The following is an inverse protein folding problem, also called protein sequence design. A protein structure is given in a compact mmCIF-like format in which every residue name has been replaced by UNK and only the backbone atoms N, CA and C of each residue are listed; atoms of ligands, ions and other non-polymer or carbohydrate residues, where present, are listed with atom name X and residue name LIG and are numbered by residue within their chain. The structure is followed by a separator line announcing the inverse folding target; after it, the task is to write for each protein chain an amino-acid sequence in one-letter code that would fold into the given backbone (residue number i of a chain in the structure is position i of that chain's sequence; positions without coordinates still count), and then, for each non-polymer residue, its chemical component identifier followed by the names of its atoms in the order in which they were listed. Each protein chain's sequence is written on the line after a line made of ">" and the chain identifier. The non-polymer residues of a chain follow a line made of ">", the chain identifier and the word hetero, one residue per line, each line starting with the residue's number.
data_IF_261877089440
#
_entry.id   IF_261877089440
#
_cell.length_a   1.000
_cell.length_b   1.000
_cell.length_c   1.000
_cell.angle_alpha   90.00
_cell.angle_beta   90.00
_cell.angle_gamma   90.00
#
_symmetry.space_group_name_H-M   'P 1'
#
loop_
_entity.id
_entity.type
_entity.pdbx_description
1 polymer ?
#
# COMPACT_ATOMS: atom_id res chain seq x y z
N UNK A 1 1.11 -14.78 -19.66
CA UNK A 1 0.01 -14.00 -18.75
C UNK A 1 -0.54 -13.14 -19.80
N UNK A 2 -2.12 -12.94 -20.05
CA UNK A 2 -2.39 -12.28 -20.98
C UNK A 2 -2.71 -11.26 -20.53
N UNK A 3 -1.86 -9.74 -20.86
CA UNK A 3 -1.90 -8.27 -20.94
C UNK A 3 -3.26 -7.92 -20.90
N UNK A 4 -3.96 -7.82 -19.58
CA UNK A 4 -5.36 -7.38 -19.59
C UNK A 4 -4.57 -5.59 -19.61
N UNK A 5 -5.24 -4.85 -20.37
CA UNK A 5 -4.83 -3.62 -20.55
C UNK A 5 -5.22 -2.47 -19.95
N UNK A 6 -4.40 -1.87 -18.28
CA UNK A 6 -4.72 -1.14 -17.12
C UNK A 6 -6.85 -0.21 -17.48
N UNK A 7 -6.71 0.07 -18.42
CA UNK A 7 -8.67 0.51 -19.05
C UNK A 7 -9.24 -0.69 -18.44
N UNK A 8 -9.23 -1.79 -18.98
CA UNK A 8 -10.22 -2.96 -18.82
C UNK A 8 -10.51 -3.16 -17.40
N UNK A 9 -9.39 -3.02 -16.61
CA UNK A 9 -9.49 -3.26 -15.38
C UNK A 9 -10.01 -2.11 -14.39
N UNK A 10 -9.77 -0.81 -14.77
CA UNK A 10 -10.02 0.33 -14.10
C UNK A 10 -11.71 0.18 -14.49
N UNK A 11 -12.05 -0.49 -15.59
CA UNK A 11 -13.91 -0.04 -16.07
C UNK A 11 -14.34 -0.99 -15.20
N UNK A 12 -13.64 -3.00 -14.91
CA UNK A 12 -14.34 -3.68 -14.19
C UNK A 12 -14.84 -3.29 -12.68
N UNK A 13 -13.64 -2.16 -11.86
CA UNK A 13 -13.60 -1.86 -10.52
C UNK A 13 -14.01 -1.01 -10.01
N UNK A 14 -14.12 0.36 -10.75
CA UNK A 14 -14.20 1.27 -10.54
C UNK A 14 -15.10 2.02 -11.67
N UNK A 15 -15.78 1.39 -12.90
CA UNK A 15 -16.92 2.37 -13.31
C UNK A 15 -18.14 3.33 -12.47
N UNK A 16 -18.60 2.45 -11.33
CA UNK A 16 -19.67 2.87 -10.81
C UNK A 16 -18.92 3.99 -9.24
N UNK A 17 -17.66 3.68 -9.34
CA UNK A 17 -16.75 4.97 -8.29
C UNK A 17 -16.95 6.19 -9.16
N UNK A 18 -16.70 5.64 -10.12
CA UNK A 18 -16.27 7.01 -10.99
C UNK A 18 -17.70 7.96 -11.37
N UNK A 19 -18.39 7.10 -11.79
CA UNK A 19 -20.00 7.71 -12.12
C UNK A 19 -19.98 8.84 -10.61
N UNK A 20 -20.27 8.04 -9.49
CA UNK A 20 -20.32 8.91 -8.34
C UNK A 20 -19.37 10.18 -8.22
N UNK A 21 -18.21 9.99 -8.54
CA UNK A 21 -17.30 11.12 -8.18
C UNK A 21 -17.43 12.47 -9.11
N UNK A 22 -17.55 12.09 -10.44
CA UNK A 22 -18.19 13.09 -11.45
C UNK A 22 -19.64 13.97 -11.17
N UNK A 23 -20.20 13.41 -10.24
CA UNK A 23 -21.72 13.88 -9.76
C UNK A 23 -21.11 15.46 -8.66
N UNK A 24 -19.87 15.13 -8.12
CA UNK A 24 -19.64 15.65 -6.40
C UNK A 24 -18.13 16.45 -6.76
N UNK A 25 -17.60 16.31 -7.85
CA UNK A 25 -16.12 17.01 -7.85
C UNK A 25 -15.47 17.10 -9.05
N UNK A 26 -15.23 18.60 -8.95
CA UNK A 26 -14.20 19.25 -10.59
C UNK A 26 -13.67 18.36 -11.33
N UNK A 27 -13.63 18.07 -12.64
CA UNK A 27 -12.92 17.28 -13.63
C UNK A 27 -11.27 17.47 -13.30
N UNK A 28 -10.90 18.39 -12.55
CA UNK A 28 -9.28 18.19 -12.37
C UNK A 28 -9.16 17.38 -11.19
N UNK A 29 -9.91 17.48 -10.00
CA UNK A 29 -10.07 16.29 -9.23
C UNK A 29 -10.44 14.67 -9.19
N UNK A 30 -11.03 14.71 -10.59
CA UNK A 30 -11.31 13.59 -11.26
C UNK A 30 -10.35 12.75 -12.01
N UNK A 31 -9.50 13.62 -12.44
CA UNK A 31 -8.32 13.33 -13.30
C UNK A 31 -7.35 12.82 -12.05
N UNK A 32 -7.03 13.73 -11.14
CA UNK A 32 -5.83 12.83 -9.93
C UNK A 32 -6.71 11.56 -9.06
N UNK A 33 -7.83 11.89 -9.52
CA UNK A 33 -8.48 10.35 -8.55
C UNK A 33 -8.50 9.21 -9.40
N UNK A 34 -8.06 9.47 -11.12
CA UNK A 34 -8.05 8.97 -11.70
C UNK A 34 -6.54 8.00 -11.76
N UNK A 35 -5.62 9.05 -11.96
CA UNK A 35 -4.18 8.71 -11.72
C UNK A 35 -3.74 7.98 -10.33
N UNK A 36 -4.48 8.10 -9.32
CA UNK A 36 -4.20 7.38 -8.12
C UNK A 36 -5.01 6.18 -8.16
N UNK A 37 -6.31 5.98 -8.98
CA UNK A 37 -6.92 4.55 -9.26
C UNK A 37 -5.73 4.03 -9.89
N UNK A 38 -4.75 4.22 -10.44
CA UNK A 38 -4.17 3.49 -11.81
C UNK A 38 -2.89 2.92 -11.14
N UNK A 39 -2.62 4.13 -10.00
CA UNK A 39 -1.41 3.39 -9.36
C UNK A 39 -1.79 2.67 -8.46
N UNK A 40 -2.94 1.99 -8.22
CA UNK A 40 -3.10 0.89 -7.07
C UNK A 40 -3.18 -0.39 -7.72
N UNK A 41 -2.83 0.05 -9.23
CA UNK A 41 -3.01 -1.48 -10.25
C UNK A 41 -1.41 -1.84 -10.16
N UNK A 42 -0.32 -0.92 -10.02
CA UNK A 42 1.33 -1.01 -10.07
C UNK A 42 1.83 -1.67 -8.39
N UNK A 43 1.29 -2.34 -7.76
CA UNK A 43 1.83 -3.23 -6.90
C UNK A 43 2.57 -4.74 -7.15
N UNK A 44 3.42 -4.80 -6.65
CA UNK A 44 4.22 -6.41 -6.61
C UNK A 44 4.29 -6.83 -5.48
N UNK A 45 3.61 -7.88 -5.15
CA UNK A 45 3.49 -8.84 -3.46
C UNK A 45 4.26 -10.11 -3.85
N UNK A 46 4.89 -10.31 -2.84
CA UNK A 46 5.83 -11.27 -2.92
C UNK A 46 5.77 -11.26 -1.23
N UNK A 47 5.68 -13.05 -1.21
CA UNK A 47 5.70 -13.65 0.69
C UNK A 47 7.18 -13.53 0.73
N UNK A 48 7.39 -13.40 2.30
CA UNK A 48 8.60 -13.27 2.79
C UNK A 48 8.65 -14.48 3.48
N UNK A 49 9.83 -15.17 3.02
CA UNK A 49 10.15 -16.25 3.50
C UNK A 49 11.40 -16.34 4.41
N UNK A 50 12.08 -15.27 4.32
CA UNK A 50 13.22 -14.60 5.85
C UNK A 50 12.97 -13.50 6.41
N UNK A 51 12.37 -13.31 7.53
CA UNK A 51 12.28 -12.55 8.55
C UNK A 51 13.22 -11.43 8.30
N UNK A 52 14.42 -11.67 8.06
CA UNK A 52 16.07 -10.91 8.47
C UNK A 52 15.84 -9.60 7.40
N UNK A 53 14.75 -9.92 6.22
CA UNK A 53 14.62 -9.13 5.15
C UNK A 53 13.75 -7.68 5.79
N UNK A 54 13.54 -7.76 7.35
CA UNK A 54 12.00 -6.67 7.94
C UNK A 54 13.67 -5.86 8.44
N UNK A 55 14.77 -6.32 8.58
CA UNK A 55 15.96 -5.22 9.24
C UNK A 55 16.31 -4.09 8.08
N UNK A 56 15.98 -4.12 6.93
CA UNK A 56 16.19 -3.55 5.66
C UNK A 56 15.49 -2.08 5.58
N UNK A 57 14.60 -1.97 6.58
CA UNK A 57 13.19 -1.17 6.88
C UNK A 57 14.55 0.49 6.97
N UNK A 58 14.91 1.20 6.51
CA UNK A 58 15.85 2.53 6.46
C UNK A 58 14.68 3.25 7.15
N UNK A 59 15.33 3.86 7.64
CA UNK A 59 14.39 5.60 8.08
C UNK A 59 15.02 6.05 6.60
N UNK A 60 13.44 6.61 6.67
CA UNK A 60 13.07 7.32 5.37
C UNK A 60 13.74 8.81 5.85
N UNK A 61 14.61 9.48 5.48
CA UNK A 61 14.87 11.22 5.55
C UNK A 61 13.95 11.31 4.74
N UNK A 62 12.75 12.44 5.42
CA UNK A 62 11.45 13.56 5.02
C UNK A 62 12.28 14.63 4.72
N UNK A 63 13.11 15.15 4.34
CA UNK A 63 14.35 15.93 4.15
C UNK A 63 14.03 16.96 2.56
N UNK A 64 13.55 15.88 1.69
CA UNK A 64 13.86 16.07 0.41
C UNK A 64 12.49 16.10 -0.63
N UNK A 65 11.48 14.85 -0.30
CA UNK A 65 10.20 14.32 -0.85
C UNK A 65 9.15 14.45 -0.40
N UNK A 66 8.97 14.58 0.69
CA UNK A 66 7.63 14.70 1.70
C UNK A 66 6.45 15.76 1.49
N UNK A 67 6.35 16.24 0.23
CA UNK A 67 4.88 16.96 0.08
C UNK A 67 3.82 16.23 -0.74
N UNK A 68 4.24 15.24 -1.81
CA UNK A 68 3.68 15.08 -2.80
C UNK A 68 3.34 13.42 -2.33
N UNK A 69 4.57 12.48 -1.68
CA UNK A 69 4.55 11.18 -1.21
C UNK A 69 3.91 10.73 -0.08
N UNK A 70 3.75 11.49 0.98
CA UNK A 70 3.41 10.99 2.33
C UNK A 70 2.79 10.01 2.52
N UNK A 71 1.74 9.96 1.62
CA UNK A 71 0.65 8.71 1.43
C UNK A 71 1.27 7.08 1.46
N UNK A 72 2.11 7.23 0.35
CA UNK A 72 2.70 6.22 0.38
C UNK A 72 4.22 5.73 0.68
N UNK A 73 4.75 6.37 1.82
CA UNK A 73 5.35 5.66 2.86
C UNK A 73 4.91 5.25 3.95
N UNK A 74 5.67 3.89 4.15
CA UNK A 74 5.63 3.23 5.69
C UNK A 74 5.70 4.26 6.70
N UNK A 75 4.14 4.72 7.45
CA UNK A 75 4.08 5.18 8.61
C UNK A 75 4.63 4.29 9.68
N UNK A 76 5.05 2.99 10.33
CA UNK A 76 5.55 2.34 11.26
C UNK A 76 6.68 1.71 10.45
N UNK A 77 6.98 1.41 11.30
CA UNK A 77 8.54 0.37 11.23
C UNK A 77 8.13 -1.30 11.25
N UNK A 78 8.48 -1.95 10.49
CA UNK A 78 7.70 -3.15 10.00
C UNK A 78 8.51 -3.79 11.01
N UNK A 79 9.59 -3.64 11.93
CA UNK A 79 10.05 -4.37 12.97
C UNK A 79 8.97 -3.91 14.37
N UNK A 80 8.72 -2.97 14.46
CA UNK A 80 7.80 -2.67 15.74
C UNK A 80 6.54 -3.75 15.10
N UNK A 81 5.99 -3.93 13.84
CA UNK A 81 4.73 -4.52 14.24
C UNK A 81 5.53 -6.19 14.66
N UNK A 82 6.19 -6.25 13.74
CA UNK A 82 6.91 -8.02 14.24
C UNK A 82 7.01 -8.01 14.97
N UNK A 83 8.03 -7.05 16.35
CA UNK A 83 8.12 -7.55 17.82
C UNK A 83 6.82 -7.72 18.41
N UNK A 84 5.72 -6.79 18.49
CA UNK A 84 4.59 -7.07 18.80
C UNK A 84 3.49 -8.07 18.57
N UNK A 85 3.35 -8.58 17.53
CA UNK A 85 2.66 -9.75 16.32
C UNK A 85 3.13 -11.20 16.46
N UNK A 86 4.86 -11.26 16.67
CA UNK A 86 5.86 -12.37 16.01
C UNK A 86 5.02 -13.62 16.02
N UNK A 87 4.38 -13.88 17.29
CA UNK A 87 3.91 -15.61 17.54
C UNK A 87 2.24 -15.42 16.93
N UNK A 88 2.03 -14.64 16.93
CA UNK A 88 0.40 -14.24 16.02
C UNK A 88 0.43 -14.82 14.46
N UNK A 89 1.73 -13.91 14.04
CA UNK A 89 2.21 -14.30 12.14
C UNK A 89 2.30 -15.43 11.63
N UNK A 90 1.33 -15.91 10.42
CA UNK A 90 1.30 -16.62 9.63
C UNK A 90 1.97 -16.16 8.37
N UNK A 91 1.69 -15.07 7.87
CA UNK A 91 2.33 -14.46 6.92
C UNK A 91 2.91 -13.37 7.02
N UNK A 92 4.07 -12.73 6.33
CA UNK A 92 4.16 -11.86 5.77
C UNK A 92 4.62 -11.25 4.77
N UNK A 93 4.16 -10.05 3.99
CA UNK A 93 3.95 -9.49 2.45
C UNK A 93 4.76 -8.50 2.43
N UNK A 94 5.61 -8.51 1.64
CA UNK A 94 6.53 -7.28 0.84
C UNK A 94 5.76 -7.39 -0.01
N UNK A 95 5.17 -5.82 0.16
CA UNK A 95 4.52 -4.95 -1.27
C UNK A 95 5.13 -3.79 -1.94
N UNK A 96 5.18 -3.72 -2.97
CA UNK A 96 6.45 -2.75 -3.98
C UNK A 96 5.54 -2.01 -4.73
N UNK A 97 5.47 -1.00 -4.94
CA UNK A 97 5.10 0.02 -6.29
C UNK A 97 6.25 -0.61 -6.95
N UNK A 98 5.72 -0.85 -8.27
CA UNK A 98 6.72 -0.51 -9.52
C UNK A 98 7.65 0.61 -9.65
N UNK A 99 7.28 1.93 -9.54
CA UNK A 99 7.68 3.18 -9.80
C UNK A 99 8.70 3.13 -8.46
N UNK A 100 8.02 2.80 -7.63
CA UNK A 100 8.46 3.40 -6.11
C UNK A 100 9.11 2.15 -5.10
N UNK A 101 10.18 1.13 -6.08
CA UNK A 101 10.24 -0.21 -5.26
C UNK A 101 11.17 -0.37 -4.21
N UNK A 102 11.84 0.64 -4.06
CA UNK A 102 12.96 0.99 -3.08
C UNK A 102 12.42 0.97 -1.57
N UNK A 103 11.21 1.51 -1.29
CA UNK A 103 10.77 1.52 -0.18
C UNK A 103 9.77 0.46 -0.15
N UNK A 104 9.63 -0.55 0.51
CA UNK A 104 8.49 -1.66 0.54
C UNK A 104 7.58 -1.08 1.82
N UNK A 105 6.38 -1.44 1.67
CA UNK A 105 5.51 -1.46 2.45
C UNK A 105 5.37 -2.86 3.18
N UNK A 106 5.14 -3.56 3.83
CA UNK A 106 4.94 -4.55 4.49
C UNK A 106 3.20 -5.38 4.98
N UNK A 107 2.74 -6.61 5.21
CA UNK A 107 1.60 -6.83 5.24
C UNK A 107 1.35 -8.12 6.22
N UNK A 108 1.19 -8.16 7.71
CA UNK A 108 1.45 -8.94 8.92
C UNK A 108 0.11 -9.62 8.51
N UNK A 109 -0.16 -10.69 8.35
CA UNK A 109 -1.38 -11.43 8.68
C UNK A 109 -1.55 -12.39 9.62
N UNK A 110 -1.94 -12.27 9.98
CA UNK A 110 -2.12 -13.08 11.70
C UNK A 110 -3.14 -14.38 11.55
N UNK A 111 -3.19 -14.98 12.56
CA UNK A 111 -3.70 -16.35 12.75
C UNK A 111 -4.98 -16.19 12.78
N UNK A 112 -5.64 -15.52 13.45
CA UNK A 112 -7.42 -14.46 13.76
C UNK A 112 -7.77 -14.06 12.36
N UNK A 113 -7.34 -14.04 11.04
CA UNK A 113 -7.59 -13.53 10.20
C UNK A 113 -7.33 -12.28 10.10
N UNK A 114 -6.88 -11.77 11.36
CA UNK A 114 -6.89 -9.96 11.32
C UNK A 114 -5.46 -9.82 10.35
N UNK A 115 -5.47 -8.70 10.36
CA UNK A 115 -3.53 -8.05 9.80
C UNK A 115 -3.17 -6.68 10.23
N UNK A 116 -1.88 -6.50 9.84
CA UNK A 116 -1.61 -4.92 10.28
C UNK A 116 -0.59 -4.49 8.99
N UNK A 117 -0.21 -3.31 8.75
CA UNK A 117 0.13 -3.06 8.04
C UNK A 117 1.44 -1.54 7.96
N UNK A 118 2.98 -1.50 7.49
CA UNK A 118 3.50 -0.42 7.56
C UNK A 118 2.57 0.70 7.10
N UNK A 119 1.48 0.70 6.11
CA UNK A 119 1.10 1.96 5.33
C UNK A 119 -0.16 2.25 6.18
N UNK A 120 -0.32 1.90 7.20
CA UNK A 120 -1.34 2.48 8.20
C UNK A 120 -0.77 2.61 9.52
N UNK A 121 -1.05 3.83 10.22
CA UNK A 121 -0.81 4.22 11.38
C UNK A 121 -2.18 3.59 12.37
N UNK A 122 -2.29 2.09 12.46
CA UNK A 122 -3.87 2.07 13.88
C UNK A 122 -3.53 2.86 14.86
N UNK A 123 -3.90 4.56 14.85
CA UNK A 123 -4.56 4.88 16.02
C UNK A 123 -5.90 4.30 15.88
N UNK A 124 -6.34 3.13 16.85
CA UNK A 124 -7.71 3.29 16.86
C UNK A 124 -7.21 2.55 18.82
N UNK A 125 -6.75 3.48 19.79
CA UNK A 125 -6.97 3.06 20.81
C UNK A 125 -7.87 4.19 21.64
N UNK A 126 -9.44 3.81 21.86
CA UNK A 126 -10.29 4.45 22.88
C UNK A 126 -11.16 3.41 23.19
#
# INVERSE_FOLDING_TARGET
>A
MPFISLPNIYNTIFSDVDLEIRTFITLLIVNKIHEQINYSFLYNVKILVDYMALQKDREINCEIACLDEVFDLPQVKASTIFNEYHNRIVHIWEVRHVKYSDIPHFVFLLADGNYQCTCKLLMMSG
#
